data_IF_053967550915
#
_entry.id   IF_053967550915
#
_cell.length_a   1.000
_cell.length_b   1.000
_cell.length_c   1.000
_cell.angle_alpha   90.00
_cell.angle_beta   90.00
_cell.angle_gamma   90.00
#
_symmetry.space_group_name_H-M   'P 1'
#
loop_
_entity.id
_entity.type
_entity.pdbx_description
1 polymer ?
#
# COMPACT_ATOMS: atom_id res chain seq x y z
N UNK A 1 -1.92 -6.16 -22.29
CA UNK A 1 -2.31 -5.43 -21.06
C UNK A 1 -1.55 -4.79 -20.04
N UNK A 2 -0.58 -3.49 -19.83
CA UNK A 2 -0.34 -3.61 -19.44
C UNK A 2 -0.18 -2.98 -17.49
N UNK A 3 -0.62 -4.26 -16.87
CA UNK A 3 -1.26 -3.91 -15.26
C UNK A 3 0.22 -3.90 -14.15
N UNK A 4 0.31 -2.83 -13.36
CA UNK A 4 1.19 -2.66 -12.00
C UNK A 4 0.81 -3.96 -11.60
N UNK A 5 2.09 -4.64 -10.85
CA UNK A 5 1.99 -5.77 -9.82
C UNK A 5 2.56 -5.20 -8.60
N UNK A 6 1.83 -6.11 -7.48
CA UNK A 6 2.21 -5.26 -6.41
C UNK A 6 1.97 -6.50 -5.14
N UNK A 7 2.99 -6.87 -4.98
CA UNK A 7 2.85 -7.96 -3.90
C UNK A 7 2.76 -7.09 -2.58
N UNK A 8 1.93 -7.20 -1.28
CA UNK A 8 1.78 -6.37 -0.43
C UNK A 8 1.91 -7.66 0.87
N UNK A 9 2.12 -7.26 1.78
CA UNK A 9 2.58 -7.97 3.09
C UNK A 9 2.47 -7.07 4.14
N UNK A 10 1.26 -7.27 4.99
CA UNK A 10 0.70 -6.91 5.89
C UNK A 10 0.94 -7.97 7.39
N UNK A 11 1.60 -7.32 8.60
CA UNK A 11 1.56 -8.03 9.66
C UNK A 11 1.83 -6.70 10.66
N UNK A 12 1.03 -7.62 11.59
CA UNK A 12 0.51 -6.55 13.10
C UNK A 12 1.79 -6.84 13.37
N UNK A 13 2.48 -5.46 14.29
CA UNK A 13 3.68 -5.59 15.11
C UNK A 13 3.39 -5.17 16.65
N UNK A 14 2.46 -4.84 16.84
CA UNK A 14 1.82 -4.79 17.90
C UNK A 14 -0.11 -4.50 18.20
N UNK A 15 -0.75 -4.47 19.38
CA UNK A 15 -1.73 -4.25 18.95
C UNK A 15 -2.84 -3.16 18.75
N UNK A 16 -1.60 -1.93 18.34
CA UNK A 16 -1.71 -0.65 17.81
C UNK A 16 -1.07 -0.19 16.60
N UNK A 17 -0.15 -0.95 16.48
CA UNK A 17 0.69 -0.85 14.67
C UNK A 17 1.03 -2.16 13.62
N UNK A 18 0.86 -1.29 12.80
CA UNK A 18 0.57 -2.88 11.70
C UNK A 18 1.64 -2.17 10.57
N UNK A 19 2.72 -3.09 10.39
CA UNK A 19 3.68 -2.69 9.11
C UNK A 19 3.05 -3.10 7.95
N UNK A 20 3.02 -2.35 7.02
CA UNK A 20 2.79 -2.76 5.36
C UNK A 20 4.21 -2.28 4.99
N UNK A 21 4.39 -3.81 4.53
CA UNK A 21 5.39 -3.57 2.95
C UNK A 21 5.37 -4.26 1.77
N UNK A 22 5.86 -3.75 0.94
CA UNK A 22 5.43 -4.36 -0.81
C UNK A 22 6.26 -3.80 -1.92
N UNK A 23 6.05 -4.30 -2.83
CA UNK A 23 7.07 -3.57 -4.18
C UNK A 23 5.93 -3.44 -5.23
N UNK A 24 6.78 -2.06 -5.90
CA UNK A 24 5.22 -1.56 -7.08
C UNK A 24 6.31 -1.86 -8.50
N UNK A 25 5.81 -2.36 -9.05
CA UNK A 25 6.46 -2.61 -10.53
C UNK A 25 5.66 -2.76 -11.47
N UNK A 26 5.89 -2.32 -12.67
CA UNK A 26 5.17 -2.39 -13.87
C UNK A 26 4.84 -4.01 -14.26
N UNK A 27 3.98 -4.25 -15.07
CA UNK A 27 3.77 -5.75 -16.05
C UNK A 27 4.97 -6.12 -16.25
N UNK A 28 6.15 -5.48 -16.18
CA UNK A 28 7.31 -5.99 -16.80
C UNK A 28 8.33 -6.00 -15.82
N UNK A 29 7.92 -6.03 -15.32
CA UNK A 29 8.85 -5.82 -13.92
C UNK A 29 9.87 -5.23 -13.31
N UNK A 30 9.67 -4.03 -14.08
CA UNK A 30 10.28 -2.71 -13.40
C UNK A 30 10.16 -2.16 -12.66
N UNK A 31 10.85 -1.39 -11.33
CA UNK A 31 10.20 -0.80 -10.88
C UNK A 31 10.12 0.81 -10.88
N UNK A 32 8.79 0.85 -10.06
CA UNK A 32 8.55 1.90 -10.16
C UNK A 32 8.50 2.56 -8.72
N UNK A 33 8.78 4.26 -9.09
CA UNK A 33 8.51 5.44 -7.89
C UNK A 33 6.68 6.14 -7.79
N UNK A 34 6.25 5.27 -6.97
CA UNK A 34 5.25 5.51 -6.65
C UNK A 34 4.93 6.32 -4.88
N UNK A 35 3.82 7.25 -4.93
CA UNK A 35 3.50 7.17 -3.69
C UNK A 35 2.22 6.63 -3.79
N UNK A 36 2.73 5.94 -2.24
CA UNK A 36 2.12 5.17 -1.57
C UNK A 36 0.96 5.65 -0.37
N UNK A 37 -0.55 5.79 -0.50
CA UNK A 37 -1.36 6.27 0.53
C UNK A 37 -1.99 5.14 1.41
N UNK A 38 -2.34 5.37 2.50
CA UNK A 38 -2.70 4.22 2.98
C UNK A 38 -4.18 4.82 4.05
N UNK A 39 -5.20 4.52 3.94
CA UNK A 39 -6.57 4.84 4.39
C UNK A 39 -7.72 3.65 5.25
N UNK A 40 -8.16 3.82 6.27
CA UNK A 40 -9.12 3.48 6.56
C UNK A 40 -10.35 2.67 5.89
N UNK A 41 -10.87 1.53 5.77
CA UNK A 41 -12.00 1.58 4.57
C UNK A 41 -13.09 2.04 5.73
N UNK A 42 -13.85 2.61 4.60
CA UNK A 42 -15.53 3.42 5.65
C UNK A 42 -15.03 5.02 6.29
N UNK A 43 -13.61 5.25 6.18
CA UNK A 43 -13.10 6.11 6.68
C UNK A 43 -11.97 6.96 6.18
N UNK A 44 -12.36 7.66 4.99
CA UNK A 44 -11.60 7.59 3.51
C UNK A 44 -11.05 8.99 3.78
N UNK A 45 -11.40 9.73 4.67
CA UNK A 45 -11.16 11.63 4.54
C UNK A 45 -9.77 11.33 5.55
N UNK A 46 -9.12 10.02 6.53
CA UNK A 46 -7.95 9.99 7.28
C UNK A 46 -7.03 9.59 6.57
N UNK A 47 -6.03 9.69 5.96
CA UNK A 47 -4.70 9.06 5.44
C UNK A 47 -3.78 9.21 7.01
N UNK A 48 -3.88 7.46 6.66
CA UNK A 48 -3.15 6.80 8.12
C UNK A 48 -1.44 6.89 8.31
N UNK A 49 -0.87 6.48 6.79
CA UNK A 49 0.11 7.07 6.10
C UNK A 49 0.30 7.16 4.66
N UNK A 50 1.46 7.44 4.27
CA UNK A 50 2.02 7.75 3.20
C UNK A 50 3.68 7.49 2.94
N UNK A 51 4.17 6.72 2.30
CA UNK A 51 5.14 6.58 2.10
C UNK A 51 5.57 6.87 0.52
N UNK A 52 6.76 6.73 -0.35
CA UNK A 52 7.09 6.85 -1.77
C UNK A 52 8.18 5.93 -1.31
N UNK A 53 7.52 4.91 -3.03
CA UNK A 53 8.24 3.60 -3.34
C UNK A 53 9.33 4.18 -3.81
N UNK A 54 10.77 3.22 -3.91
CA UNK A 54 12.08 3.86 -3.99
C UNK A 54 11.79 3.44 -5.65
N UNK A 55 12.86 3.72 -6.55
CA UNK A 55 12.66 3.57 -7.84
C UNK A 55 13.78 2.31 -8.11
N UNK A 56 14.76 2.51 -7.16
CA UNK A 56 15.90 1.15 -7.97
C UNK A 56 14.80 -0.62 -7.49
N UNK A 57 14.19 -0.24 -6.72
CA UNK A 57 13.54 -1.44 -6.43
C UNK A 57 12.37 -1.80 -6.53
N UNK A 58 11.89 -0.48 -6.33
CA UNK A 58 10.10 -0.40 -6.24
C UNK A 58 9.66 -0.40 -4.86
N UNK A 59 10.87 -0.83 -4.05
CA UNK A 59 10.20 -1.05 -2.29
C UNK A 59 9.66 -0.12 -2.06
N UNK A 60 8.51 -0.23 -0.77
CA UNK A 60 8.20 0.79 0.51
C UNK A 60 7.45 -0.50 1.64
N UNK A 61 7.98 0.56 2.51
CA UNK A 61 7.55 0.23 4.08
C UNK A 61 7.18 1.27 4.62
N UNK A 62 5.94 1.33 5.64
CA UNK A 62 5.61 2.32 6.16
C UNK A 62 4.98 1.53 7.99
N UNK A 63 5.04 1.73 8.51
CA UNK A 63 4.36 1.82 10.09
C UNK A 63 2.96 2.57 9.84
N UNK A 64 1.34 2.26 10.16
CA UNK A 64 0.14 2.74 10.46
C UNK A 64 0.09 2.29 11.88
N UNK A 65 -0.55 3.43 12.30
CA UNK A 65 -1.55 3.04 13.65
C UNK A 65 -2.46 2.36 13.63
N UNK A 66 -2.89 1.18 13.68
CA UNK A 66 -4.15 0.40 12.92
C UNK A 66 -3.74 -1.14 14.09
N UNK A 67 -5.19 -1.98 14.48
CA UNK A 67 -5.57 -3.25 14.89
C UNK A 67 -5.24 -4.25 13.78
N UNK A 68 -5.16 -5.44 13.85
CA UNK A 68 -5.97 -6.66 13.54
C UNK A 68 -7.45 -6.89 12.68
N UNK A 69 -8.10 -5.51 13.19
CA UNK A 69 -9.91 -5.69 12.70
C UNK A 69 -9.70 -4.86 12.04
N UNK A 70 -9.13 -3.87 11.51
CA UNK A 70 -9.18 -2.65 10.69
C UNK A 70 -8.56 -3.14 9.70
N UNK A 71 -9.59 -2.81 8.28
CA UNK A 71 -9.76 -2.82 7.53
C UNK A 71 -8.95 -1.71 6.29
N UNK A 72 -8.43 -1.78 5.61
CA UNK A 72 -7.50 -1.08 5.20
C UNK A 72 -7.53 -0.44 3.37
N UNK A 73 -7.80 0.10 2.89
CA UNK A 73 -7.05 0.75 1.51
C UNK A 73 -6.01 1.39 1.18
N UNK A 74 -5.37 1.10 0.22
CA UNK A 74 -4.10 0.88 -0.47
C UNK A 74 -4.01 2.09 -1.29
N UNK A 75 -3.60 3.40 -1.90
CA UNK A 75 -3.51 4.05 -3.12
C UNK A 75 -2.22 4.16 -3.09
N UNK A 76 -1.83 3.90 -5.22
CA UNK A 76 -0.85 3.83 -5.47
C UNK A 76 -0.88 5.52 -6.05
N UNK A 77 -0.25 6.10 -5.66
CA UNK A 77 -0.66 7.57 -7.34
C UNK A 77 1.01 7.71 -8.02
N UNK A 78 1.14 7.65 -8.85
CA UNK A 78 1.95 8.16 -9.94
C UNK A 78 2.20 9.83 -10.21
N UNK A 79 3.01 10.29 -10.62
CA UNK A 79 3.12 11.51 -11.23
C UNK A 79 2.42 11.50 -12.83
N UNK A 80 1.75 11.87 -13.43
CA UNK A 80 0.85 11.81 -14.29
C UNK A 80 0.29 10.46 -14.76
N UNK A 81 0.68 9.67 -14.88
CA UNK A 81 0.16 8.31 -14.86
C UNK A 81 -0.94 7.72 -13.69
N UNK A 82 -1.81 6.73 -14.59
CA UNK A 82 -2.80 6.29 -13.82
C UNK A 82 -2.70 5.61 -12.72
N UNK A 83 -3.79 6.03 -11.77
CA UNK A 83 -3.51 5.71 -10.26
C UNK A 83 -4.25 4.14 -10.22
N UNK A 84 -3.74 3.25 -9.04
CA UNK A 84 -4.83 2.20 -8.93
C UNK A 84 -4.98 2.53 -7.29
N UNK A 85 -6.34 1.33 -7.13
CA UNK A 85 -6.93 1.07 -6.48
C UNK A 85 -6.36 -0.07 -5.49
N UNK A 86 -6.01 -0.51 -4.36
CA UNK A 86 -5.53 -1.55 -4.12
C UNK A 86 -6.58 -1.88 -2.62
N UNK A 87 -7.96 -2.73 -2.66
CA UNK A 87 -8.56 -2.50 -1.56
C UNK A 87 -8.30 -4.18 -0.79
N UNK A 88 -7.46 -3.75 0.60
CA UNK A 88 -6.61 -5.01 1.10
C UNK A 88 -8.68 -5.89 1.74
N UNK A 89 -9.19 -6.97 0.92
CA UNK A 89 -10.02 -7.71 1.28
C UNK A 89 -9.33 -8.77 2.02
N UNK A 90 -8.81 -8.16 3.27
CA UNK A 90 -8.33 -9.42 4.67
C UNK A 90 -9.70 -9.99 4.49
N UNK A 91 -9.77 -11.55 4.27
CA UNK A 91 -10.75 -11.86 4.93
C UNK A 91 -10.11 -12.17 6.85
N UNK A 92 -11.41 -12.03 7.62
CA UNK A 92 -10.89 -12.51 8.91
C UNK A 92 -10.33 -13.49 9.32
N UNK A 93 -9.39 -13.44 9.83
CA UNK A 93 -8.43 -14.65 10.25
C UNK A 93 -9.47 -15.28 11.25
#
# INVERSE_FOLDING_TARGET
MSGLVFPISIFPTSEKLITISGDVKDSAAAPLSRRVIVYKKGIETVVYASAQSSVEDGSFTMQVNGNRNDRLRIVMVGDGENSLVFENVREPL
#
